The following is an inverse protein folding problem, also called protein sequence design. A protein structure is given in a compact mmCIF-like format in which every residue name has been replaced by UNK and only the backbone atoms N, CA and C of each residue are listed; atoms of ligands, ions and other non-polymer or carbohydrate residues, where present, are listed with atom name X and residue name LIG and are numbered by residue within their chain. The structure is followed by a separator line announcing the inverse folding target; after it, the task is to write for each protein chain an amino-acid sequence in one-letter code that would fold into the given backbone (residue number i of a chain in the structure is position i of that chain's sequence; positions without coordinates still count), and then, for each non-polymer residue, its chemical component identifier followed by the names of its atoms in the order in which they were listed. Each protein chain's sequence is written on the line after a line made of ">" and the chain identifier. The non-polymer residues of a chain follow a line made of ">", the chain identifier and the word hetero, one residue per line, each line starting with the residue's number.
data_IF_342273567569
#
_entry.id   IF_342273567569
#
_cell.length_a   1.000
_cell.length_b   1.000
_cell.length_c   1.000
_cell.angle_alpha   90.00
_cell.angle_beta   90.00
_cell.angle_gamma   90.00
#
_symmetry.space_group_name_H-M   'P 1'
#
loop_
_entity.id
_entity.type
_entity.pdbx_description
1 polymer ?
#
# COMPACT_ATOMS: atom_id res chain seq x y z
N UNK A 1 -7.62 3.57 -25.09
CA UNK A 1 -6.89 2.42 -23.64
C UNK A 1 -7.91 2.99 -22.72
N UNK A 2 -7.99 1.66 -22.38
CA UNK A 2 -8.73 1.29 -20.95
C UNK A 2 -8.24 2.08 -20.34
N UNK A 3 -8.57 2.38 -19.07
CA UNK A 3 -7.88 2.73 -17.42
C UNK A 3 -6.98 1.86 -16.95
N UNK A 4 -7.65 0.58 -17.01
CA UNK A 4 -6.34 -0.64 -16.62
C UNK A 4 -5.18 -1.04 -17.40
N UNK A 5 -5.81 -1.03 -19.31
CA UNK A 5 -5.03 -1.39 -19.77
C UNK A 5 -3.58 -0.21 -19.61
N UNK A 6 -4.04 1.30 -19.47
CA UNK A 6 -2.77 2.27 -19.12
C UNK A 6 -1.79 1.82 -17.59
N UNK A 7 -2.71 2.02 -16.97
CA UNK A 7 -2.20 1.15 -15.45
C UNK A 7 -0.94 -0.28 -15.68
N UNK A 8 -1.69 -0.95 -16.37
CA UNK A 8 -0.41 -2.41 -16.68
C UNK A 8 0.68 -2.18 -17.55
N UNK A 9 0.18 -1.00 -18.37
CA UNK A 9 1.42 -0.63 -19.41
C UNK A 9 2.27 -0.19 -18.92
N UNK A 10 2.35 1.01 -17.60
CA UNK A 10 2.95 1.70 -16.77
C UNK A 10 3.84 1.00 -15.98
N UNK A 11 2.79 -0.04 -15.12
CA UNK A 11 3.79 -1.00 -14.40
C UNK A 11 5.07 -1.98 -15.35
N UNK A 12 4.39 -2.29 -16.29
CA UNK A 12 5.16 -3.00 -16.55
C UNK A 12 6.44 -2.20 -17.68
N UNK A 13 6.34 -0.87 -17.33
CA UNK A 13 7.50 -0.54 -18.08
C UNK A 13 8.50 0.13 -17.05
N UNK A 14 8.44 0.00 -15.69
CA UNK A 14 8.64 0.29 -14.75
C UNK A 14 8.13 -0.75 -13.49
N UNK A 15 8.72 -2.25 -13.05
CA UNK A 15 8.31 -3.17 -12.12
C UNK A 15 8.76 -2.07 -10.70
N UNK A 16 7.77 -2.19 -9.72
CA UNK A 16 8.02 -1.97 -8.67
C UNK A 16 8.59 -3.17 -7.66
N UNK A 17 9.23 -2.91 -6.49
CA UNK A 17 9.34 -4.27 -5.59
C UNK A 17 8.14 -4.18 -5.03
N UNK A 18 7.43 -5.37 -4.79
CA UNK A 18 5.45 -5.16 -3.99
C UNK A 18 6.35 -6.11 -2.86
N UNK A 19 6.28 -6.19 -1.69
CA UNK A 19 5.96 -7.13 -0.63
C UNK A 19 4.26 -7.11 -0.26
N UNK A 20 4.06 -8.01 -0.44
CA UNK A 20 2.70 -9.19 0.27
C UNK A 20 2.92 -9.54 0.94
N UNK A 21 2.25 -9.42 2.77
CA UNK A 21 2.33 -9.82 3.97
C UNK A 21 1.25 -10.78 4.38
N UNK A 22 0.53 -10.70 3.52
CA UNK A 22 -0.51 -12.35 3.19
C UNK A 22 -0.82 -13.00 2.58
N UNK A 23 0.45 -13.60 1.86
CA UNK A 23 0.65 -14.65 0.94
C UNK A 23 0.66 -16.26 1.28
N UNK A 24 0.81 -15.84 2.26
CA UNK A 24 -0.23 -17.21 3.52
C UNK A 24 -1.91 -17.49 3.15
N UNK A 25 -2.72 -16.58 2.37
CA UNK A 25 -3.63 -16.22 1.76
C UNK A 25 -3.84 -17.01 0.77
N UNK A 26 -4.00 -18.41 0.00
CA UNK A 26 -4.52 -18.57 -1.53
C UNK A 26 -4.77 -17.50 -2.73
N UNK A 27 -6.02 -16.70 -2.06
CA UNK A 27 -6.07 -15.97 -3.09
C UNK A 27 -5.33 -14.92 -3.53
N UNK A 28 -4.07 -14.47 -2.39
CA UNK A 28 -3.37 -13.54 -2.47
C UNK A 28 -2.06 -14.05 -3.15
N UNK A 29 -1.80 -15.36 -3.14
CA UNK A 29 -1.17 -16.40 -3.46
C UNK A 29 -1.11 -16.36 -4.82
N UNK A 30 -1.95 -16.45 -5.78
CA UNK A 30 -2.76 -16.39 -6.83
C UNK A 30 -2.54 -15.22 -7.31
N UNK A 31 -2.88 -14.18 -6.67
CA UNK A 31 -2.15 -13.00 -7.34
C UNK A 31 -1.07 -12.90 -7.74
N UNK A 32 0.02 -13.12 -6.80
CA UNK A 32 1.33 -13.09 -6.95
C UNK A 32 1.53 -13.17 -7.99
N UNK A 33 1.21 -14.85 -8.53
CA UNK A 33 1.56 -15.47 -9.58
C UNK A 33 0.98 -14.55 -10.67
N UNK A 34 -0.23 -14.11 -10.79
CA UNK A 34 -0.83 -13.47 -11.68
C UNK A 34 0.27 -12.69 -12.09
N UNK A 35 0.49 -11.52 -10.76
CA UNK A 35 1.90 -10.37 -11.55
C UNK A 35 2.93 -10.41 -11.58
N UNK A 36 3.50 -11.45 -11.44
CA UNK A 36 4.91 -12.48 -11.28
C UNK A 36 4.60 -13.04 -13.08
N UNK A 37 4.04 -13.70 -13.70
CA UNK A 37 3.78 -13.75 -14.56
C UNK A 37 3.88 -12.89 -15.81
N UNK A 38 2.76 -12.00 -15.48
CA UNK A 38 2.90 -10.88 -16.12
C UNK A 38 4.30 -9.68 -16.12
N UNK A 39 5.18 -9.66 -15.27
CA UNK A 39 6.18 -9.38 -15.20
C UNK A 39 5.44 -7.45 -14.96
N UNK A 40 4.52 -7.32 -13.32
CA UNK A 40 3.51 -5.93 -13.46
C UNK A 40 4.62 -5.39 -11.88
N UNK A 41 5.36 -6.48 -11.50
CA UNK A 41 5.86 -5.53 -10.51
C UNK A 41 7.06 -6.97 -10.25
N UNK A 42 8.45 -6.52 -9.30
CA UNK A 42 9.32 -7.49 -8.33
C UNK A 42 8.57 -8.01 -7.34
N UNK A 43 7.71 -9.61 -7.31
CA UNK A 43 6.97 -9.86 -5.82
C UNK A 43 8.06 -10.54 -4.26
N UNK A 44 7.41 -9.58 -3.63
CA UNK A 44 8.44 -10.06 -2.30
C UNK A 44 7.22 -10.62 -1.73
N UNK A 45 7.34 -12.23 -1.29
CA UNK A 45 6.32 -12.55 -0.08
C UNK A 45 6.79 -12.68 0.85
N UNK A 46 6.22 -12.08 1.81
CA UNK A 46 6.66 -11.94 3.51
C UNK A 46 5.68 -13.15 4.68
N UNK A 47 6.61 -13.76 5.13
CA UNK A 47 5.60 -14.77 6.12
C UNK A 47 6.16 -15.57 6.18
N UNK A 48 5.94 -17.25 7.14
CA UNK A 48 6.65 -18.27 7.33
C UNK A 48 6.88 -19.45 5.99
N UNK A 49 8.13 -19.25 6.44
CA UNK A 49 9.02 -19.59 4.20
C UNK A 49 8.39 -21.01 4.31
N UNK A 50 7.62 -22.18 5.59
CA UNK A 50 6.98 -23.30 5.29
C UNK A 50 5.88 -23.49 4.35
N UNK A 51 5.03 -22.28 5.67
CA UNK A 51 3.73 -22.21 5.12
C UNK A 51 3.69 -21.38 3.50
N UNK A 52 4.70 -20.46 2.82
CA UNK A 52 4.48 -19.97 2.18
C UNK A 52 4.26 -20.77 0.51
N UNK A 53 5.45 -21.74 0.96
CA UNK A 53 5.91 -22.62 -0.16
C UNK A 53 4.54 -23.82 0.11
N UNK A 54 4.12 -24.08 0.97
CA UNK A 54 3.00 -24.85 1.03
C UNK A 54 1.97 -24.60 0.31
N UNK A 55 1.51 -23.35 0.48
CA UNK A 55 0.42 -22.57 -0.22
C UNK A 55 0.85 -22.14 -1.68
N UNK A 56 2.10 -22.03 -2.43
CA UNK A 56 2.55 -21.87 -3.72
C UNK A 56 2.39 -23.36 -4.18
N UNK A 57 2.67 -24.30 -3.72
CA UNK A 57 2.62 -25.62 -4.59
C UNK A 57 0.81 -25.80 -4.62
N UNK A 58 -0.01 -25.55 -3.43
CA UNK A 58 -1.44 -25.90 -3.20
C UNK A 58 -2.13 -25.15 -4.89
N UNK A 59 -1.59 -23.52 -5.39
CA UNK A 59 -2.32 -23.11 -6.11
C UNK A 59 -1.74 -22.74 -7.61
N UNK A 60 -0.55 -23.70 -7.66
CA UNK A 60 0.44 -23.91 -8.57
C UNK A 60 1.20 -22.83 -9.17
N UNK A 61 1.82 -21.86 -8.23
CA UNK A 61 2.44 -20.81 -8.27
C UNK A 61 3.68 -21.07 -8.32
N UNK A 62 4.71 -20.77 -9.96
CA UNK A 62 6.05 -21.20 -9.40
C UNK A 62 6.93 -19.93 -8.54
N UNK A 63 7.57 -19.61 -7.62
CA UNK A 63 8.37 -19.39 -6.75
C UNK A 63 9.50 -18.78 -7.29
N UNK A 64 10.03 -19.66 -8.47
CA UNK A 64 11.61 -19.33 -9.07
C UNK A 64 11.89 -17.93 -9.05
N UNK A 65 10.79 -17.08 -9.64
CA UNK A 65 10.94 -15.67 -9.44
C UNK A 65 9.94 -14.79 -8.60
N UNK A 66 10.36 -15.25 -7.57
CA UNK A 66 9.36 -14.68 -6.22
C UNK A 66 10.73 -14.85 -5.32
N UNK A 67 10.79 -13.62 -4.70
CA UNK A 67 11.53 -13.72 -3.24
C UNK A 67 10.99 -14.50 -2.25
N UNK A 68 11.23 -14.60 -1.34
CA UNK A 68 10.44 -15.94 0.20
C UNK A 68 11.26 -14.44 0.98
N UNK A 69 10.49 -13.86 1.70
CA UNK A 69 11.62 -13.37 3.20
C UNK A 69 10.57 -14.27 3.94
N UNK A 70 11.22 -15.11 4.61
CA UNK A 70 10.95 -16.10 6.09
C UNK A 70 11.23 -15.49 6.88
N UNK A 71 9.98 -15.13 7.72
CA UNK A 71 10.06 -13.61 9.11
C UNK A 71 10.69 -15.17 10.27
N UNK A 72 10.85 -16.70 9.84
CA UNK A 72 11.29 -17.61 10.81
C UNK A 72 12.78 -17.78 10.80
N UNK A 73 13.54 -17.34 9.58
CA UNK A 73 14.80 -17.04 9.29
C UNK A 73 15.68 -16.69 10.60
N UNK A 74 16.50 -17.42 11.33
CA UNK A 74 17.27 -16.45 12.50
C UNK A 74 18.44 -15.70 12.11
N UNK A 75 19.04 -15.77 11.28
CA UNK A 75 20.22 -15.44 10.53
C UNK A 75 19.76 -14.34 10.08
N UNK A 76 18.74 -14.53 9.12
CA UNK A 76 18.35 -12.97 8.06
C UNK A 76 18.03 -11.90 9.11
N UNK A 77 16.89 -12.59 10.42
CA UNK A 77 16.38 -11.84 10.98
C UNK A 77 16.97 -10.79 12.19
N UNK A 78 18.29 -11.54 11.94
CA UNK A 78 19.52 -10.70 12.94
C UNK A 78 19.82 -10.00 11.88
N UNK A 79 20.62 -10.26 11.03
CA UNK A 79 21.02 -9.22 9.61
C UNK A 79 19.80 -7.83 9.86
N UNK A 80 18.56 -8.56 9.14
CA UNK A 80 17.83 -7.38 9.13
C UNK A 80 17.65 -6.22 10.16
N UNK A 81 17.51 -6.93 11.64
CA UNK A 81 17.16 -5.65 12.50
C UNK A 81 18.52 -4.79 12.62
N UNK A 82 19.91 -5.66 12.50
CA UNK A 82 20.90 -4.33 12.59
C UNK A 82 21.04 -3.76 11.43
N UNK A 83 20.51 -3.70 9.96
CA UNK A 83 20.23 -3.04 8.95
C UNK A 83 19.57 -1.97 9.03
N UNK A 84 18.21 -2.37 10.03
CA UNK A 84 16.99 -1.65 10.24
C UNK A 84 17.15 -0.78 11.37
N UNK A 85 18.18 -1.18 12.51
CA UNK A 85 18.79 -0.16 13.25
C UNK A 85 19.63 0.94 12.84
N UNK A 86 20.70 0.54 11.79
CA UNK A 86 21.56 1.50 11.06
C UNK A 86 20.97 2.26 10.33
N UNK A 87 19.43 2.26 10.10
CA UNK A 87 18.99 3.31 9.27
C UNK A 87 18.93 4.75 9.02
N UNK A 88 18.67 5.44 8.81
CA UNK A 88 18.62 6.95 9.34
C UNK A 88 17.19 6.76 9.99
N UNK A 89 17.00 7.96 11.14
CA UNK A 89 16.03 8.24 11.82
C UNK A 89 15.20 6.82 12.37
N UNK A 90 15.84 5.46 12.56
CA UNK A 90 15.07 4.65 12.81
C UNK A 90 14.66 4.36 14.17
N UNK A 91 13.06 4.20 14.39
CA UNK A 91 12.77 4.41 15.45
C UNK A 91 12.73 3.26 16.30
N UNK A 92 13.51 2.29 16.20
CA UNK A 92 13.66 0.83 17.04
C UNK A 92 15.12 0.05 17.36
N UNK A 93 15.34 0.33 18.43
CA UNK A 93 16.58 -0.78 18.59
C UNK A 93 16.76 -1.97 18.37
N UNK A 94 17.67 -2.81 17.60
CA UNK A 94 17.85 -3.94 17.54
C UNK A 94 16.80 -5.23 17.81
N UNK A 95 17.01 -5.27 19.47
CA UNK A 95 16.18 -5.91 20.05
C UNK A 95 14.23 -6.00 19.70
N UNK A 96 13.98 -4.72 19.87
CA UNK A 96 12.92 -4.81 19.66
C UNK A 96 12.54 -5.04 17.85
N UNK A 97 13.28 -4.55 17.13
CA UNK A 97 13.14 -5.03 15.66
C UNK A 97 13.07 -6.67 15.20
N UNK A 98 13.99 -7.22 16.14
CA UNK A 98 14.19 -8.95 16.03
C UNK A 98 12.45 -9.99 16.16
N UNK A 99 11.87 -8.91 17.46
CA UNK A 99 10.97 -9.37 17.84
C UNK A 99 9.21 -8.74 16.84
N UNK A 100 9.67 -8.12 16.64
CA UNK A 100 8.30 -6.78 15.75
C UNK A 100 8.85 -7.92 13.64
N UNK A 101 9.80 -7.86 13.54
CA UNK A 101 9.66 -8.53 12.26
C UNK A 101 9.56 -9.99 11.99
N UNK A 102 9.59 -10.92 12.83
CA UNK A 102 8.40 -11.76 13.07
C UNK A 102 7.24 -11.82 12.67
N UNK A 103 6.35 -10.79 12.96
CA UNK A 103 5.19 -10.51 12.19
C UNK A 103 5.36 -10.45 10.63
N UNK A 104 4.80 -10.82 9.76
CA UNK A 104 4.89 -10.50 8.31
C UNK A 104 4.79 -9.48 7.90
N UNK A 105 3.43 -8.44 8.49
CA UNK A 105 3.17 -7.34 8.20
C UNK A 105 3.90 -6.16 9.10
N UNK A 106 4.58 -6.42 10.10
CA UNK A 106 5.86 -5.50 10.70
C UNK A 106 7.09 -5.51 9.91
N UNK A 107 7.22 -6.31 9.15
CA UNK A 107 8.25 -7.03 8.21
C UNK A 107 8.70 -6.44 7.01
N UNK A 108 7.25 -6.52 6.56
CA UNK A 108 7.05 -5.74 5.58
C UNK A 108 7.14 -4.20 5.40
N UNK A 109 6.20 -3.74 6.24
CA UNK A 109 6.63 -2.00 6.35
C UNK A 109 7.65 -1.72 6.28
N UNK A 110 8.80 -1.95 7.59
CA UNK A 110 9.81 -2.56 8.00
C UNK A 110 10.98 -2.08 6.83
N UNK A 111 10.62 -3.12 5.51
CA UNK A 111 11.51 -3.43 4.50
C UNK A 111 11.16 -1.95 3.69
N UNK A 112 10.17 -1.62 3.76
CA UNK A 112 9.91 -0.56 3.23
C UNK A 112 10.59 0.89 3.17
N UNK A 113 10.61 1.16 4.66
CA UNK A 113 11.14 2.28 5.46
C UNK A 113 12.42 2.12 5.02
N UNK A 114 13.43 1.04 4.42
CA UNK A 114 14.20 0.94 4.57
C UNK A 114 15.47 0.79 2.75
N UNK A 115 14.25 1.56 2.39
CA UNK A 115 13.91 0.98 0.69
C UNK A 115 14.28 -0.67 0.39
N UNK A 116 14.13 -1.47 1.02
CA UNK A 116 14.63 -2.79 0.53
C UNK A 116 13.46 -3.32 -0.82
N UNK A 117 12.09 -2.61 -0.36
CA UNK A 117 10.42 -2.47 -1.42
C UNK A 117 9.80 -1.49 -1.36
N UNK A 118 9.15 -1.35 -2.79
CA UNK A 118 9.02 -0.05 -2.75
C UNK A 118 7.28 0.14 -2.67
N UNK A 119 6.75 -0.81 -2.28
CA UNK A 119 5.44 -1.03 -2.38
C UNK A 119 5.60 -2.31 -0.86
N UNK A 120 4.10 -1.52 -0.27
CA UNK A 120 3.43 -2.86 0.38
C UNK A 120 1.92 -3.12 -0.27
N UNK A 121 1.58 -3.97 0.09
CA UNK A 121 0.29 -5.02 -0.36
C UNK A 121 -0.49 -5.84 0.48
N UNK A 122 -1.72 -5.38 0.91
CA UNK A 122 -2.16 -6.29 1.70
C UNK A 122 -3.40 -5.70 2.17
N UNK A 123 -4.34 -6.61 3.98
CA UNK A 123 -5.56 -5.57 4.13
C UNK A 123 -6.87 -6.61 3.37
N UNK A 124 -6.49 -7.56 2.87
CA UNK A 124 -7.15 -9.02 2.78
C UNK A 124 -7.66 -9.66 4.02
N UNK A 125 -6.84 -9.76 5.20
CA UNK A 125 -7.25 -10.56 6.64
C UNK A 125 -7.06 -9.69 7.26
N UNK A 126 -5.59 -8.16 7.60
CA UNK A 126 -5.72 -7.44 8.50
C UNK A 126 -7.00 -6.08 8.24
N UNK A 127 -6.98 -6.15 9.22
CA UNK A 127 -7.86 -4.62 9.68
C UNK A 127 -7.77 -3.26 9.46
N UNK A 128 -8.28 -2.34 8.18
CA UNK A 128 -8.23 -1.08 7.80
C UNK A 128 -7.04 -0.28 9.10
N UNK A 129 -7.81 -0.66 10.35
CA UNK A 129 -7.01 0.08 11.84
C UNK A 129 -5.52 -0.74 11.76
N UNK A 130 -4.78 -1.71 11.44
CA UNK A 130 -4.04 -2.50 11.83
C UNK A 130 -3.13 -1.45 10.74
N UNK A 131 -3.40 -1.59 9.69
CA UNK A 131 -2.26 -1.36 8.34
C UNK A 131 -2.70 0.17 8.77
N UNK A 132 -3.22 1.01 8.82
CA UNK A 132 -2.96 2.48 8.97
C UNK A 132 -2.01 2.44 10.46
N UNK A 133 -2.02 2.08 11.66
CA UNK A 133 -1.33 1.41 12.70
C UNK A 133 -0.06 1.53 12.07
N UNK A 134 0.31 -0.16 11.49
CA UNK A 134 1.12 -0.24 10.99
C UNK A 134 2.14 0.75 10.17
N UNK A 135 1.25 1.40 9.18
CA UNK A 135 2.12 2.05 8.13
C UNK A 135 2.93 3.60 8.92
N UNK A 136 1.72 4.55 10.16
CA UNK A 136 1.82 5.15 11.19
C UNK A 136 3.30 5.13 11.50
N UNK A 137 3.69 3.47 12.57
CA UNK A 137 4.39 2.92 12.64
C UNK A 137 5.92 3.01 12.73
N UNK A 138 6.08 2.58 11.09
CA UNK A 138 7.26 2.14 10.52
C UNK A 138 7.63 3.17 9.48
N UNK A 139 6.29 3.68 8.64
CA UNK A 139 6.76 4.84 7.88
C UNK A 139 6.81 6.00 7.85
N UNK A 140 5.54 6.42 8.45
CA UNK A 140 5.47 7.62 8.96
C UNK A 140 4.49 8.02 7.82
N UNK A 141 3.91 9.69 8.03
CA UNK A 141 3.71 10.36 6.78
C UNK A 141 4.39 11.38 6.26
N UNK A 142 3.93 11.68 4.89
CA UNK A 142 4.81 12.56 4.20
C UNK A 142 4.94 13.57 4.54
N UNK A 143 6.58 15.13 4.23
CA UNK A 143 6.74 16.16 4.86
C UNK A 143 5.10 17.04 4.72
N UNK A 144 4.99 17.62 5.66
CA UNK A 144 4.05 18.63 6.00
C UNK A 144 2.82 18.03 5.65
N UNK A 145 2.46 16.56 5.23
CA UNK A 145 1.12 16.19 5.56
C UNK A 145 1.40 15.41 7.47
N UNK A 146 -0.19 15.91 8.05
CA UNK A 146 -0.68 15.53 9.68
C UNK A 146 -1.50 14.26 8.83
N UNK A 147 -2.30 14.22 8.26
CA UNK A 147 -3.54 13.86 7.85
C UNK A 147 -3.88 12.74 6.87
N UNK A 148 -3.71 11.44 7.64
CA UNK A 148 -3.95 10.33 6.47
C UNK A 148 -5.67 10.06 5.99
N UNK A 149 -5.84 10.12 4.91
CA UNK A 149 -6.94 10.08 3.96
C UNK A 149 -6.84 9.14 2.77
N UNK A 150 -8.62 8.75 2.44
CA UNK A 150 -8.38 7.99 1.45
C UNK A 150 -8.69 8.30 -0.22
N UNK A 151 -8.30 7.90 -0.90
CA UNK A 151 -8.72 8.40 -2.20
C UNK A 151 -9.47 7.37 -2.81
N UNK A 152 -10.47 7.66 -3.65
CA UNK A 152 -10.96 6.54 -4.88
C UNK A 152 -11.10 7.45 -6.08
N UNK A 153 -10.33 6.53 -7.22
CA UNK A 153 -10.77 6.68 -8.39
C UNK A 153 -11.70 5.54 -9.27
N UNK A 154 -13.03 6.73 -9.61
CA UNK A 154 -14.01 5.70 -10.17
C UNK A 154 -13.73 6.06 -11.82
N UNK A 155 -14.37 5.18 -11.99
CA UNK A 155 -15.14 5.15 -13.88
C UNK A 155 -16.66 5.28 -13.60
N UNK A 156 -16.84 6.32 -14.23
CA UNK A 156 -18.48 6.95 -14.06
C UNK A 156 -18.82 6.22 -15.78
N UNK A 157 -20.04 5.46 -15.58
CA UNK A 157 -20.54 5.17 -17.11
C UNK A 157 -21.58 6.26 -17.67
N UNK A 158 -21.25 7.35 -18.61
CA UNK A 158 -22.04 8.09 -19.25
C UNK A 158 -21.89 9.61 -18.45
N UNK A 159 -20.62 9.63 -17.50
CA UNK A 159 -20.00 10.76 -17.33
C UNK A 159 -18.80 11.14 -18.56
N UNK A 160 -19.01 12.52 -18.38
CA UNK A 160 -17.67 13.11 -19.56
C UNK A 160 -17.35 14.45 -18.88
N UNK A 161 -16.01 14.10 -17.91
CA UNK A 161 -15.56 15.18 -17.74
C UNK A 161 -13.93 15.76 -18.10
N UNK A 162 -13.50 16.53 -17.30
CA UNK A 162 -12.22 16.85 -18.15
C UNK A 162 -11.28 15.92 -18.11
N UNK A 163 -11.36 14.60 -17.76
CA UNK A 163 -10.49 13.14 -17.35
C UNK A 163 -11.39 11.81 -17.92
N UNK A 164 -12.27 12.49 -18.87
CA UNK A 164 -13.47 11.64 -19.42
C UNK A 164 -14.24 11.21 -18.30
N UNK A 165 -14.51 10.09 -18.25
CA UNK A 165 -15.71 9.08 -17.59
C UNK A 165 -14.98 8.42 -15.80
N UNK A 166 -13.77 9.71 -15.61
CA UNK A 166 -13.05 9.17 -14.58
C UNK A 166 -13.23 10.36 -13.38
N UNK A 167 -13.24 10.14 -12.16
CA UNK A 167 -13.31 11.18 -10.99
C UNK A 167 -12.69 10.54 -9.85
N UNK A 168 -12.09 11.25 -9.44
CA UNK A 168 -11.79 11.07 -7.55
C UNK A 168 -12.20 11.08 -6.73
N UNK A 169 -12.76 10.75 -5.73
CA UNK A 169 -13.23 10.92 -4.32
C UNK A 169 -12.23 11.00 -3.42
N UNK A 170 -12.33 11.99 -2.01
CA UNK A 170 -11.14 11.73 -1.07
C UNK A 170 -12.39 12.53 -0.22
N UNK A 171 -12.18 12.66 1.05
CA UNK A 171 -12.17 11.31 1.35
C UNK A 171 -13.56 10.27 2.08
N UNK A 172 -12.84 8.80 1.63
CA UNK A 172 -14.54 8.30 1.66
C UNK A 172 -14.14 6.82 2.96
N UNK A 173 -12.78 6.77 3.47
CA UNK A 173 -13.20 5.57 4.34
C UNK A 173 -11.88 5.90 5.53
N UNK A 174 -11.38 7.08 6.10
CA UNK A 174 -10.46 7.48 6.73
C UNK A 174 -10.52 8.30 7.79
N UNK A 175 -10.95 9.65 7.94
CA UNK A 175 -11.68 11.04 8.21
C UNK A 175 -12.85 10.42 8.49
N UNK A 176 -13.53 10.48 9.91
CA UNK A 176 -14.92 10.36 10.32
C UNK A 176 -15.40 11.49 10.31
N UNK A 177 -14.91 12.90 11.08
CA UNK A 177 -15.00 14.15 11.07
C UNK A 177 -14.37 15.10 11.05
N UNK A 178 -13.57 15.78 9.81
CA UNK A 178 -12.56 16.19 9.72
C UNK A 178 -12.33 17.78 10.03
N UNK A 179 -11.73 18.35 11.13
CA UNK A 179 -11.75 19.88 11.09
C UNK A 179 -11.53 20.46 9.14
N UNK A 180 -11.45 22.14 9.45
CA UNK A 180 -10.87 23.00 8.19
C UNK A 180 -9.82 22.23 7.90
N UNK A 181 -8.45 22.30 8.71
CA UNK A 181 -6.78 21.80 7.80
C UNK A 181 -6.83 20.64 7.96
N UNK A 182 -7.63 19.45 8.25
CA UNK A 182 -7.51 18.36 8.16
C UNK A 182 -8.41 18.29 6.49
N UNK A 183 -9.51 18.92 6.68
CA UNK A 183 -10.03 19.27 5.02
C UNK A 183 -9.33 19.55 3.86
N UNK A 184 -8.39 21.00 4.54
CA UNK A 184 -7.52 21.06 3.67
C UNK A 184 -6.25 20.48 2.83
N UNK A 185 -5.66 19.12 3.69
CA UNK A 185 -5.13 18.52 3.85
C UNK A 185 -5.39 17.37 3.17
N UNK A 186 -7.06 16.73 3.02
CA UNK A 186 -7.31 15.82 2.41
C UNK A 186 -7.29 16.38 1.01
N UNK A 187 -7.61 17.67 0.72
CA UNK A 187 -8.24 18.12 -0.73
C UNK A 187 -6.31 18.26 -1.25
N UNK A 188 -5.40 19.23 -0.71
CA UNK A 188 -3.83 18.92 -1.17
C UNK A 188 -3.39 17.49 -1.53
N UNK A 189 -3.25 16.57 -0.66
CA UNK A 189 -2.68 15.13 -0.41
C UNK A 189 -3.54 14.36 -1.77
N UNK A 190 -5.55 14.96 -1.78
CA UNK A 190 -5.95 13.71 -3.07
C UNK A 190 -5.34 14.58 -4.23
N UNK A 191 -5.23 15.75 -4.42
CA UNK A 191 -4.74 16.80 -5.85
C UNK A 191 -3.04 16.22 -6.23
N UNK A 192 -2.61 16.34 -5.23
CA UNK A 192 -1.01 15.69 -5.68
C UNK A 192 -1.10 14.10 -5.75
N UNK A 193 -1.84 13.47 -5.32
CA UNK A 193 -1.81 12.24 -5.31
C UNK A 193 -2.44 11.43 -7.04
N UNK A 194 -3.61 11.99 -7.40
CA UNK A 194 -4.07 11.75 -8.72
C UNK A 194 -2.88 12.70 -9.47
N UNK A 195 -2.40 13.63 -9.35
CA UNK A 195 -1.49 14.59 -9.89
C UNK A 195 -0.38 13.19 -10.52
N UNK A 196 0.25 12.78 -9.57
CA UNK A 196 2.00 11.84 -9.55
C UNK A 196 1.03 10.62 -10.16
N UNK A 197 -0.22 9.83 -9.95
CA UNK A 197 -0.82 8.66 -10.35
C UNK A 197 -1.60 8.76 -12.19
N UNK A 198 -1.90 9.46 -12.26
CA UNK A 198 -2.85 9.58 -13.16
C UNK A 198 -2.38 10.42 -14.31
N UNK A 199 -1.30 11.61 -13.90
CA UNK A 199 -1.09 12.91 -14.47
C UNK A 199 -2.21 13.82 -14.74
N UNK A 200 -3.42 14.26 -14.11
CA UNK A 200 -4.35 14.84 -14.53
C UNK A 200 -3.88 16.15 -13.79
N UNK A 201 -4.26 17.43 -14.38
CA UNK A 201 -4.27 18.83 -13.45
C UNK A 201 -5.72 18.76 -12.69
N UNK A 202 -5.60 18.77 -11.24
CA UNK A 202 -6.46 18.24 -10.50
C UNK A 202 -7.30 19.72 -10.70
N UNK A 203 -8.78 19.35 -10.56
CA UNK A 203 -9.67 20.64 -9.73
C UNK A 203 -10.57 19.80 -8.97
N UNK A 204 -10.28 20.31 -7.59
CA UNK A 204 -10.85 19.91 -6.53
C UNK A 204 -12.47 20.77 -6.45
N UNK A 205 -13.19 19.98 -5.53
CA UNK A 205 -14.97 20.80 -5.56
C UNK A 205 -14.41 20.38 -4.17
N UNK A 206 -14.55 21.16 -3.19
CA UNK A 206 -15.04 20.60 -1.51
C UNK A 206 -16.76 20.69 -1.80
N UNK A 207 -17.30 19.55 -1.33
CA UNK A 207 -18.62 19.59 -1.23
C UNK A 207 -19.18 19.64 0.11
N UNK A 208 -20.03 20.11 0.40
CA UNK A 208 -20.87 20.01 1.71
C UNK A 208 -21.75 19.03 2.40
N UNK A 209 -21.62 18.70 3.57
CA UNK A 209 -22.17 17.76 4.48
C UNK A 209 -23.34 17.17 4.07
N UNK A 210 -23.80 18.79 3.98
CA UNK A 210 -25.89 18.88 3.72
C UNK A 210 -26.03 19.27 2.19
N UNK A 211 -27.19 19.11 2.33
CA UNK A 211 -27.64 20.28 0.81
C UNK A 211 -28.52 21.15 1.31
N UNK A 212 -27.98 22.51 1.36
CA UNK A 212 -28.82 23.80 1.97
C UNK A 212 -28.97 23.43 2.70
N UNK A 213 -28.54 23.41 4.20
CA UNK A 213 -28.58 23.07 5.34
C UNK A 213 -29.61 21.91 5.90
N UNK A 214 -30.01 20.68 5.59
CA UNK A 214 -30.91 20.12 5.22
C UNK A 214 -30.48 19.03 6.46
N UNK A 215 -29.13 19.31 7.30
CA UNK A 215 -28.83 18.15 7.97
C UNK A 215 -27.74 18.77 9.01
N UNK A 216 -27.68 18.88 10.14
CA UNK A 216 -26.20 19.57 11.09
C UNK A 216 -25.29 18.33 11.65
N UNK A 217 -24.17 18.64 11.41
CA UNK A 217 -22.69 17.82 11.40
C UNK A 217 -21.99 18.69 11.10
#
# INVERSE_FOLDING_TARGET
>A
MDLMEQVRAKAAANPQKVAFFEADDPKMMEVVGELTKDGLCECYIVGDGETLRGVAEQVGVDLSKITVVDVNDADENEAFAQRFEAAPDSPFKAKAIRRRAKKPMDRALMMQRIDEVDINFGGLCCSTGEVILGGLTYIGLADGVDTISSLGVFNIPGWDGSEGPLLGFGDAAVCVDPDPEQLASIAITSAETVHALMGWEPRVAMLSYSTDGSAEG
#
